data_IF_589848072167
#
_entry.id   IF_589848072167
#
_cell.length_a   1.000
_cell.length_b   1.000
_cell.length_c   1.000
_cell.angle_alpha   90.00
_cell.angle_beta   90.00
_cell.angle_gamma   90.00
#
_symmetry.space_group_name_H-M   'P 1'
#
loop_
_entity.id
_entity.type
_entity.pdbx_description
1 polymer ?
#
# COMPACT_ATOMS: atom_id res chain seq x y z
N UNK A 1 -43.03 24.75 -30.34
CA UNK A 1 -43.29 25.01 -28.81
C UNK A 1 -42.16 24.70 -28.14
N UNK A 2 -41.49 25.57 -27.92
CA UNK A 2 -40.81 26.76 -27.13
C UNK A 2 -39.82 25.71 -25.92
N UNK A 3 -38.70 25.91 -26.43
CA UNK A 3 -37.50 26.11 -25.93
C UNK A 3 -37.51 26.55 -24.22
N UNK A 4 -37.09 26.08 -23.64
CA UNK A 4 -35.68 27.00 -21.92
C UNK A 4 -34.84 25.69 -21.84
N UNK A 5 -33.86 26.34 -21.96
CA UNK A 5 -32.01 26.52 -21.43
C UNK A 5 -31.58 27.23 -19.88
N UNK A 6 -31.63 26.47 -18.94
CA UNK A 6 -30.23 27.14 -18.39
C UNK A 6 -29.72 26.08 -17.05
N UNK A 7 -28.31 26.54 -17.93
CA UNK A 7 -26.79 27.22 -17.41
C UNK A 7 -27.20 27.47 -16.15
N UNK A 8 -25.55 26.53 -14.96
CA UNK A 8 -24.76 27.43 -14.14
C UNK A 8 -23.55 26.85 -14.38
N UNK A 9 -22.64 27.52 -14.92
CA UNK A 9 -21.53 28.59 -14.91
C UNK A 9 -20.17 28.10 -14.04
N UNK A 10 -19.26 27.98 -15.33
CA UNK A 10 -17.68 28.18 -15.63
C UNK A 10 -17.14 28.64 -14.33
N UNK A 11 -16.77 27.79 -13.12
CA UNK A 11 -15.62 28.12 -12.24
C UNK A 11 -14.39 28.30 -13.13
N UNK A 12 -14.51 29.68 -13.67
CA UNK A 12 -12.60 30.22 -13.90
C UNK A 12 -12.04 29.80 -12.92
N UNK A 13 -10.88 28.61 -13.01
CA UNK A 13 -9.60 28.41 -12.48
C UNK A 13 -9.25 29.52 -11.41
N UNK A 14 -9.67 29.75 -10.75
CA UNK A 14 -8.96 30.42 -9.30
C UNK A 14 -7.40 30.08 -9.34
N UNK A 15 -6.35 30.66 -10.09
CA UNK A 15 -5.02 30.80 -9.51
C UNK A 15 -4.57 30.26 -8.19
N UNK A 16 -4.42 29.50 -7.43
CA UNK A 16 -3.63 29.06 -6.52
C UNK A 16 -3.16 30.13 -6.17
N UNK A 17 -3.24 30.80 -4.74
CA UNK A 17 -2.07 31.68 -4.40
C UNK A 17 -1.01 31.35 -4.04
N UNK A 18 0.41 31.55 -4.86
CA UNK A 18 1.72 31.68 -4.42
C UNK A 18 1.64 30.71 -2.93
N UNK A 19 2.42 29.58 -3.16
CA UNK A 19 2.78 29.16 -1.58
C UNK A 19 4.19 29.39 -2.00
N UNK A 20 4.51 30.13 -1.17
CA UNK A 20 6.38 30.12 -0.66
C UNK A 20 6.94 28.63 -0.69
N UNK A 21 7.94 28.22 -1.67
CA UNK A 21 8.55 27.24 -1.78
C UNK A 21 9.63 27.16 -0.77
N UNK A 22 10.11 28.55 -0.03
CA UNK A 22 10.58 28.66 1.31
C UNK A 22 10.09 28.05 2.58
N UNK A 23 8.94 26.68 2.17
CA UNK A 23 8.26 26.06 3.57
C UNK A 23 8.76 24.78 3.46
N UNK A 24 9.29 24.60 2.40
CA UNK A 24 10.08 22.93 3.00
C UNK A 24 11.49 23.11 2.54
N UNK A 25 11.84 24.28 3.03
CA UNK A 25 13.50 24.50 3.09
C UNK A 25 13.17 25.07 4.60
N UNK A 26 11.92 25.20 5.14
CA UNK A 26 11.81 25.96 6.21
C UNK A 26 11.71 24.79 7.58
N UNK A 27 10.79 23.29 6.81
CA UNK A 27 10.82 22.29 7.87
C UNK A 27 11.56 21.56 7.73
N UNK A 28 12.95 22.05 7.11
CA UNK A 28 14.19 21.00 7.26
C UNK A 28 15.06 21.80 8.09
N UNK A 29 14.70 22.90 8.63
CA UNK A 29 15.62 24.02 9.11
C UNK A 29 15.08 24.27 10.97
N UNK A 30 14.16 23.51 10.71
CA UNK A 30 13.59 24.17 12.30
C UNK A 30 13.57 22.60 13.83
N UNK A 31 14.69 22.23 13.61
CA UNK A 31 15.52 21.42 14.72
C UNK A 31 16.53 21.87 14.92
N UNK A 32 16.62 22.52 16.64
CA UNK A 32 17.67 23.22 17.41
C UNK A 32 18.73 21.91 17.40
N UNK A 33 20.18 22.18 16.54
CA UNK A 33 21.34 21.88 17.48
C UNK A 33 21.54 21.45 18.75
N UNK A 34 21.09 20.48 19.31
CA UNK A 34 21.93 20.48 20.68
C UNK A 34 23.04 20.51 20.80
N UNK A 35 23.85 21.66 21.35
CA UNK A 35 25.32 22.17 21.11
C UNK A 35 25.75 20.93 22.55
N UNK A 36 26.55 20.18 22.10
CA UNK A 36 27.41 19.26 22.83
C UNK A 36 28.55 20.05 23.16
N UNK A 37 28.90 20.35 24.25
CA UNK A 37 29.79 20.94 24.72
C UNK A 37 30.97 19.74 25.38
N UNK A 38 31.70 20.13 24.45
CA UNK A 38 32.96 19.91 24.53
C UNK A 38 34.10 20.06 25.98
N UNK A 39 34.03 18.50 26.44
CA UNK A 39 35.40 18.61 27.90
C UNK A 39 36.11 17.51 27.34
N UNK A 40 37.46 18.07 26.78
CA UNK A 40 38.90 17.70 26.93
C UNK A 40 39.23 16.85 27.82
N UNK A 41 40.23 15.63 27.41
CA UNK A 41 41.49 15.02 27.61
C UNK A 41 41.88 13.73 28.05
N UNK A 42 42.37 12.62 27.61
CA UNK A 42 44.06 12.41 27.54
C UNK A 42 43.79 11.12 26.64
N UNK A 43 45.16 11.12 25.76
CA UNK A 43 46.31 10.32 25.37
C UNK A 43 46.57 8.76 26.12
N UNK A 44 47.22 7.78 25.43
CA UNK A 44 47.27 6.36 24.83
C UNK A 44 48.75 5.85 25.79
N UNK A 45 47.85 4.34 26.09
CA UNK A 45 49.07 3.14 26.00
C UNK A 45 48.44 1.91 25.15
N UNK A 46 49.48 1.32 24.56
CA UNK A 46 50.15 1.05 23.96
C UNK A 46 50.14 -0.52 24.65
N UNK A 47 49.49 -1.60 23.71
CA UNK A 47 50.58 -2.78 23.33
C UNK A 47 49.44 -4.05 23.58
N UNK A 48 48.93 -5.09 22.47
CA UNK A 48 49.54 -6.48 22.74
C UNK A 48 48.46 -7.16 21.38
N UNK A 49 49.23 -7.67 20.28
CA UNK A 49 50.11 -8.86 19.98
C UNK A 49 48.60 -9.87 19.41
N UNK A 50 48.68 -10.16 18.17
CA UNK A 50 48.96 -11.00 17.36
C UNK A 50 48.21 -12.36 18.01
N UNK A 51 46.77 -12.50 17.76
CA UNK A 51 46.16 -13.68 17.24
C UNK A 51 45.01 -13.90 15.86
N UNK A 52 45.12 -14.31 15.00
CA UNK A 52 45.50 -15.61 14.36
C UNK A 52 44.15 -16.24 13.95
N UNK A 53 42.67 -15.68 12.76
CA UNK A 53 42.83 -16.12 11.31
C UNK A 53 41.67 -17.46 11.84
N UNK A 54 40.47 -17.08 12.11
CA UNK A 54 39.35 -17.89 12.28
C UNK A 54 38.39 -17.18 12.05
N UNK A 55 37.39 -15.83 11.58
CA UNK A 55 36.33 -15.91 11.70
C UNK A 55 35.28 -15.24 10.30
N UNK A 56 35.72 -16.01 9.40
CA UNK A 56 35.03 -14.91 8.16
C UNK A 56 33.80 -15.96 7.12
N UNK A 57 32.82 -16.85 8.74
CA UNK A 57 31.80 -17.09 8.09
C UNK A 57 30.46 -15.82 8.42
N UNK A 58 30.70 -15.21 9.70
CA UNK A 58 29.14 -14.83 10.33
C UNK A 58 29.34 -13.37 10.28
N UNK A 59 29.38 -12.95 9.12
CA UNK A 59 29.24 -11.05 9.05
C UNK A 59 28.10 -10.91 7.76
N UNK A 60 27.71 -11.71 6.60
CA UNK A 60 26.87 -11.94 5.44
C UNK A 60 25.63 -12.36 6.54
N UNK A 61 25.48 -12.54 7.49
CA UNK A 61 24.18 -12.49 8.03
C UNK A 61 23.60 -11.50 8.51
N UNK A 62 23.68 -10.34 8.67
CA UNK A 62 23.62 -8.98 8.91
C UNK A 62 23.17 -7.87 7.55
N UNK A 63 23.47 -8.69 6.39
CA UNK A 63 23.25 -6.86 5.82
C UNK A 63 22.27 -6.75 5.40
N UNK A 64 21.53 -5.62 5.57
CA UNK A 64 20.06 -5.42 5.60
C UNK A 64 19.42 -5.31 4.14
N UNK A 65 20.53 -5.50 3.53
CA UNK A 65 20.33 -5.20 1.65
C UNK A 65 19.89 -6.76 1.31
N UNK A 66 20.13 -7.41 2.20
CA UNK A 66 20.27 -8.97 1.31
C UNK A 66 18.47 -9.26 0.45
N UNK A 67 17.64 -8.18 1.40
CA UNK A 67 16.59 -8.82 0.96
C UNK A 67 16.01 -7.87 -0.42
N UNK A 68 17.10 -6.90 -0.91
CA UNK A 68 16.59 -6.24 -2.13
C UNK A 68 17.38 -6.75 -3.15
N UNK A 69 16.28 -6.99 -4.25
CA UNK A 69 17.12 -7.14 -5.46
C UNK A 69 16.71 -6.09 -6.55
N UNK A 70 18.03 -5.86 -7.15
CA UNK A 70 17.62 -4.01 -7.91
C UNK A 70 18.28 -4.80 -9.42
N UNK A 71 17.26 -4.88 -10.04
CA UNK A 71 17.82 -5.45 -11.85
C UNK A 71 17.15 -4.42 -12.42
N UNK A 72 17.99 -4.36 -13.60
CA UNK A 72 18.15 -3.01 -14.70
C UNK A 72 17.29 -3.14 -15.93
N UNK A 73 16.31 -2.96 -16.41
CA UNK A 73 15.03 -3.97 -16.93
C UNK A 73 15.26 -3.31 -18.68
N UNK A 74 15.88 -2.06 -19.14
CA UNK A 74 16.02 -1.81 -20.20
C UNK A 74 17.46 -2.28 -20.82
N UNK A 75 18.45 -2.58 -20.18
CA UNK A 75 19.68 -3.30 -21.20
C UNK A 75 19.58 -4.57 -21.52
N UNK A 76 20.55 -4.68 -22.70
CA UNK A 76 20.39 -5.92 -23.66
C UNK A 76 21.16 -6.69 -22.58
N UNK A 77 21.98 -6.56 -21.41
CA UNK A 77 22.30 -8.17 -20.32
C UNK A 77 21.52 -7.67 -18.96
N UNK A 78 20.69 -8.34 -18.46
CA UNK A 78 19.93 -8.21 -17.20
C UNK A 78 21.27 -7.76 -16.02
N UNK A 79 21.50 -6.38 -15.90
CA UNK A 79 22.10 -6.10 -14.80
C UNK A 79 22.16 -5.95 -13.71
N UNK A 80 22.61 -6.61 -13.08
CA UNK A 80 22.01 -6.29 -11.55
C UNK A 80 22.80 -4.86 -11.23
N UNK A 81 21.84 -4.12 -10.69
CA UNK A 81 22.35 -2.93 -10.07
C UNK A 81 22.75 -3.22 -8.23
N UNK A 82 24.11 -2.62 -8.05
CA UNK A 82 24.37 -3.18 -6.75
C UNK A 82 24.06 -1.98 -5.61
N UNK A 83 23.04 -2.24 -4.90
CA UNK A 83 23.08 -0.88 -3.63
C UNK A 83 24.19 -0.37 -3.45
N UNK A 84 24.11 0.89 -3.07
CA UNK A 84 25.20 1.35 -2.36
C UNK A 84 26.74 1.04 -2.75
N UNK A 85 27.08 0.63 -3.84
CA UNK A 85 28.13 0.43 -4.15
C UNK A 85 29.50 1.44 -4.44
N UNK A 86 30.00 0.44 -4.02
CA UNK A 86 31.62 1.43 -4.09
C UNK A 86 31.66 2.36 -5.50
N UNK A 87 31.15 1.54 -6.18
CA UNK A 87 31.57 2.40 -7.39
C UNK A 87 30.10 2.75 -8.39
N UNK A 88 30.19 3.61 -9.41
CA UNK A 88 28.80 3.87 -9.95
C UNK A 88 28.54 2.73 -11.00
N UNK A 89 27.41 2.43 -10.78
CA UNK A 89 26.95 0.89 -11.79
C UNK A 89 26.52 1.97 -13.00
N UNK A 90 27.52 1.14 -14.11
CA UNK A 90 27.41 1.67 -15.70
C UNK A 90 26.00 0.64 -16.33
N UNK A 91 24.98 1.83 -16.88
CA UNK A 91 23.77 1.03 -17.65
C UNK A 91 23.80 1.84 -19.09
N UNK A 92 23.19 0.66 -19.86
CA UNK A 92 23.17 1.80 -20.84
C UNK A 92 21.65 0.96 -22.13
N UNK A 93 20.95 1.55 -22.47
CA UNK A 93 19.91 1.14 -23.73
C UNK A 93 20.40 2.20 -24.67
N UNK A 94 18.98 1.92 -25.44
CA UNK A 94 19.05 2.35 -26.90
C UNK A 94 18.81 3.97 -26.58
N UNK A 95 18.24 4.62 -25.23
CA UNK A 95 17.86 5.98 -25.11
C UNK A 95 19.10 6.74 -24.55
N UNK A 96 19.98 6.11 -23.93
CA UNK A 96 20.61 6.50 -22.91
C UNK A 96 21.95 5.81 -22.27
N UNK A 97 22.85 6.57 -22.11
CA UNK A 97 24.02 5.58 -21.76
C UNK A 97 24.86 6.44 -20.47
N UNK A 98 24.78 5.46 -19.11
CA UNK A 98 25.56 6.50 -18.00
C UNK A 98 25.49 5.34 -16.90
N UNK A 99 25.97 6.50 -15.86
CA UNK A 99 26.08 5.41 -14.41
C UNK A 99 25.23 5.79 -13.76
N UNK A 100 25.20 5.06 -12.57
CA UNK A 100 24.18 5.21 -11.08
C UNK A 100 24.57 4.78 -10.04
N UNK A 101 24.05 5.51 -9.05
CA UNK A 101 23.86 5.23 -7.66
C UNK A 101 22.52 4.87 -7.22
N UNK A 102 22.83 3.94 -7.05
CA UNK A 102 21.68 3.13 -5.87
C UNK A 102 21.86 3.34 -4.36
N UNK A 103 21.37 4.38 -3.68
CA UNK A 103 22.14 4.42 -2.24
C UNK A 103 21.13 4.52 -0.99
N UNK A 104 20.94 3.42 -0.26
CA UNK A 104 20.02 3.07 0.44
C UNK A 104 20.05 3.25 2.02
N UNK A 105 20.09 3.87 2.66
CA UNK A 105 20.11 4.48 4.20
C UNK A 105 19.86 2.84 5.00
N UNK A 106 20.89 2.46 5.59
CA UNK A 106 21.04 1.53 6.25
C UNK A 106 21.00 1.47 7.93
N UNK A 107 20.82 0.11 8.52
CA UNK A 107 20.81 0.07 10.25
C UNK A 107 21.33 -0.86 10.20
N UNK A 108 23.03 -1.00 10.58
CA UNK A 108 24.18 -0.27 10.44
C UNK A 108 24.19 0.41 9.61
N UNK A 109 24.60 1.79 9.73
CA UNK A 109 24.74 2.58 8.60
C UNK A 109 26.13 2.18 7.46
N UNK A 110 25.88 2.27 6.14
CA UNK A 110 26.72 2.43 5.63
C UNK A 110 28.06 2.83 5.68
N UNK A 111 29.15 2.67 5.73
CA UNK A 111 30.65 3.64 6.05
C UNK A 111 31.16 4.33 5.17
N UNK A 112 31.00 4.13 3.41
CA UNK A 112 31.24 4.81 2.78
C UNK A 112 29.84 5.96 2.55
N UNK A 113 28.54 5.86 2.65
CA UNK A 113 27.70 6.25 2.07
C UNK A 113 26.74 7.39 3.43
N UNK A 114 27.25 6.65 4.46
CA UNK A 114 26.18 7.03 5.25
C UNK A 114 26.23 8.32 5.50
N UNK A 115 27.47 9.53 5.15
CA UNK A 115 27.44 10.67 4.95
C UNK A 115 25.97 11.64 4.48
N UNK A 116 25.87 11.01 3.44
CA UNK A 116 25.19 11.34 2.38
C UNK A 116 23.63 11.45 3.33
N UNK A 117 22.74 10.76 4.57
CA UNK A 117 21.73 10.14 4.83
C UNK A 117 21.94 10.97 6.10
N UNK A 118 23.37 11.15 6.76
CA UNK A 118 23.33 12.03 8.26
C UNK A 118 22.54 12.85 8.39
N UNK A 119 21.55 12.91 9.58
CA UNK A 119 21.04 14.52 9.63
C UNK A 119 20.18 14.44 8.46
N UNK A 120 19.80 13.82 7.80
CA UNK A 120 18.87 14.26 6.99
C UNK A 120 17.41 12.97 6.92
N UNK A 121 16.24 12.80 6.13
CA UNK A 121 15.52 12.12 6.59
C UNK A 121 15.35 11.42 4.97
N UNK A 122 16.09 11.33 4.48
CA UNK A 122 16.15 10.96 3.18
C UNK A 122 16.54 9.42 3.44
N UNK A 123 15.85 8.54 2.65
CA UNK A 123 15.67 7.07 2.75
C UNK A 123 16.19 5.81 1.86
N UNK A 124 16.27 6.92 0.18
CA UNK A 124 17.25 6.51 -0.48
C UNK A 124 17.82 7.70 -1.80
N UNK A 125 18.19 7.51 -1.94
CA UNK A 125 18.66 8.30 -2.88
C UNK A 125 19.47 7.24 -4.53
N UNK A 126 19.19 8.38 -5.83
CA UNK A 126 19.31 7.81 -7.05
C UNK A 126 20.51 9.26 -7.70
N UNK A 127 21.22 8.61 -7.95
CA UNK A 127 21.99 10.07 -8.46
C UNK A 127 22.61 8.80 -10.16
N UNK A 128 22.72 10.07 -10.99
CA UNK A 128 22.36 9.29 -12.32
C UNK A 128 23.70 10.57 -13.08
N UNK A 129 24.42 10.10 -13.75
CA UNK A 129 25.10 10.47 -15.01
C UNK A 129 25.38 9.88 -15.92
N UNK A 130 24.76 10.77 -17.46
CA UNK A 130 25.42 10.07 -18.81
C UNK A 130 24.81 11.32 -19.16
N UNK A 131 24.62 10.45 -20.81
CA UNK A 131 24.58 10.94 -22.42
C UNK A 131 23.28 10.47 -22.96
N UNK A 132 22.47 11.34 -23.32
CA UNK A 132 21.09 10.97 -24.06
C UNK A 132 21.82 9.94 -25.88
N UNK A 133 21.49 9.17 -26.54
CA UNK A 133 22.05 9.17 -27.51
C UNK A 133 21.02 9.45 -28.87
N UNK A 134 19.90 9.53 -28.55
CA UNK A 134 18.82 10.30 -29.23
C UNK A 134 18.28 11.10 -28.86
N UNK A 135 17.35 12.13 -29.50
CA UNK A 135 16.61 12.88 -28.99
C UNK A 135 15.50 12.62 -28.58
N UNK A 136 15.14 13.04 -27.05
CA UNK A 136 14.01 12.84 -26.37
C UNK A 136 12.45 13.40 -27.57
N UNK A 137 11.68 12.25 -27.54
CA UNK A 137 10.45 13.02 -28.06
C UNK A 137 9.89 13.36 -27.69
N UNK A 138 9.95 13.77 -26.09
CA UNK A 138 8.66 14.68 -25.65
C UNK A 138 9.36 14.65 -24.39
N UNK A 139 8.06 14.88 -23.36
CA UNK A 139 9.03 15.27 -21.74
C UNK A 139 9.86 13.95 -21.04
N UNK A 140 10.58 13.80 -20.35
CA UNK A 140 11.18 12.95 -19.54
C UNK A 140 10.42 13.03 -17.90
N UNK A 141 10.35 11.80 -18.06
CA UNK A 141 9.34 11.63 -16.85
C UNK A 141 10.17 10.54 -15.80
N UNK A 142 10.52 10.98 -14.48
CA UNK A 142 11.17 9.98 -13.45
C UNK A 142 9.97 9.76 -12.38
N UNK A 143 10.11 8.69 -11.88
CA UNK A 143 8.82 8.35 -10.80
C UNK A 143 9.31 6.51 -10.83
N UNK A 144 8.19 6.10 -10.07
CA UNK A 144 7.38 5.12 -9.54
C UNK A 144 6.35 4.15 -10.38
N UNK A 145 6.63 3.02 -11.03
CA UNK A 145 5.69 2.39 -11.86
C UNK A 145 5.91 0.57 -11.48
N UNK A 146 4.56 0.01 -11.35
CA UNK A 146 4.38 -1.10 -11.46
C UNK A 146 4.10 -2.11 -12.97
N UNK A 147 4.61 -3.15 -12.75
CA UNK A 147 5.08 -3.85 -13.99
C UNK A 147 3.64 -4.41 -14.65
N UNK A 148 2.81 -4.19 -13.64
CA UNK A 148 1.37 -4.83 -14.25
C UNK A 148 0.51 -4.19 -13.48
N UNK A 149 -0.81 -4.50 -14.04
CA UNK A 149 -1.99 -3.94 -13.10
C UNK A 149 -2.07 -4.38 -12.14
N UNK A 150 -2.86 -3.59 -11.18
CA UNK A 150 -3.03 -3.74 -10.16
C UNK A 150 -4.44 -3.58 -9.71
N UNK A 151 -5.08 -5.17 -8.82
CA UNK A 151 -6.30 -4.87 -9.05
C UNK A 151 -6.64 -4.20 -7.28
N UNK A 152 -6.38 -2.99 -7.58
CA UNK A 152 -6.62 -2.43 -6.12
C UNK A 152 -8.07 -2.26 -5.44
N UNK A 153 -8.25 -3.01 -4.10
CA UNK A 153 -9.59 -3.28 -3.44
C UNK A 153 -10.10 -2.02 -3.24
N UNK A 154 -11.20 -1.55 -2.90
CA UNK A 154 -12.14 -0.06 -2.68
C UNK A 154 -11.36 0.46 -1.54
N UNK A 155 -11.01 -0.11 -0.61
CA UNK A 155 -10.22 1.15 0.17
C UNK A 155 -8.74 0.60 0.03
N UNK A 156 -8.19 0.05 -0.53
CA UNK A 156 -6.45 0.58 -0.82
C UNK A 156 -6.57 1.75 -1.80
N UNK A 157 -7.77 1.10 -2.50
CA UNK A 157 -7.69 2.65 -4.05
C UNK A 157 -7.83 3.85 -3.02
N UNK A 158 -9.16 4.12 -2.53
CA UNK A 158 -9.11 5.01 -1.46
C UNK A 158 -8.06 5.59 -0.78
N UNK A 159 -7.20 4.58 -0.02
CA UNK A 159 -6.11 5.14 0.45
C UNK A 159 -4.90 5.79 -0.62
N UNK A 160 -5.10 4.79 -1.53
CA UNK A 160 -3.77 5.38 -2.94
C UNK A 160 -4.47 6.73 -3.01
N UNK A 161 -5.48 7.28 -3.39
CA UNK A 161 -6.15 8.35 -3.71
C UNK A 161 -5.41 9.72 -2.32
N UNK A 162 -5.82 9.44 -1.11
CA UNK A 162 -5.62 9.78 -0.59
C UNK A 162 -3.98 10.06 -0.55
N UNK A 163 -3.41 9.38 -0.65
CA UNK A 163 -1.88 9.58 -0.96
C UNK A 163 -1.37 10.48 -1.88
N UNK A 164 -2.08 10.35 -3.06
CA UNK A 164 -1.91 10.68 -4.53
C UNK A 164 -1.88 12.38 -4.15
N UNK A 165 -3.16 12.71 -3.28
CA UNK A 165 -3.55 14.09 -3.10
C UNK A 165 -2.40 14.45 -2.37
N UNK A 166 -2.24 14.05 -1.25
CA UNK A 166 -1.17 14.60 -0.89
C UNK A 166 0.13 14.86 -1.32
N UNK A 167 0.56 14.09 -2.53
CA UNK A 167 2.01 14.57 -3.28
C UNK A 167 1.40 15.16 -4.07
N UNK A 168 0.31 15.28 -4.37
CA UNK A 168 0.08 16.85 -5.20
C UNK A 168 0.07 17.66 -5.27
N UNK A 169 -0.16 18.12 -3.41
CA UNK A 169 0.05 18.99 -3.08
C UNK A 169 1.44 19.26 -2.51
N UNK A 170 2.59 18.52 -2.99
CA UNK A 170 3.72 18.66 -2.25
C UNK A 170 4.43 18.54 -4.06
N UNK A 171 3.81 17.98 -4.68
CA UNK A 171 4.29 18.48 -6.08
C UNK A 171 3.29 18.39 -7.71
N UNK A 172 3.30 19.97 -8.33
CA UNK A 172 2.65 20.84 -9.01
C UNK A 172 1.98 20.04 -10.18
N UNK A 173 3.41 18.98 -10.79
CA UNK A 173 3.35 18.78 -11.94
C UNK A 173 3.43 17.34 -11.77
N UNK A 174 2.51 16.13 -11.01
CA UNK A 174 2.51 15.16 -10.62
C UNK A 174 1.83 14.11 -11.72
N UNK A 175 2.29 12.96 -12.79
CA UNK A 175 1.12 12.35 -13.09
C UNK A 175 0.94 11.31 -12.68
N UNK A 176 -0.41 10.20 -12.32
CA UNK A 176 -0.20 9.23 -11.66
C UNK A 176 -1.35 8.47 -12.71
N UNK A 177 -1.09 7.24 -12.12
CA UNK A 177 -2.36 6.50 -12.62
C UNK A 177 -2.00 4.85 -12.58
N UNK A 178 -3.43 4.76 -12.14
CA UNK A 178 -3.40 3.09 -11.08
C UNK A 178 -3.57 2.19 -12.33
N UNK A 179 -3.57 2.33 -13.60
CA UNK A 179 -3.36 1.31 -14.32
C UNK A 179 -4.73 0.70 -15.05
N UNK A 180 -4.35 0.78 -16.64
CA UNK A 180 -5.65 0.00 -17.12
C UNK A 180 -4.93 -0.93 -18.74
N UNK A 181 -6.20 -0.89 -19.49
CA UNK A 181 -5.19 -2.08 -20.41
C UNK A 181 -4.29 -1.15 -21.10
N UNK A 182 -3.96 0.13 -21.17
CA UNK A 182 -3.05 0.65 -22.16
C UNK A 182 -1.90 1.18 -21.02
N UNK A 183 -2.20 1.51 -20.03
CA UNK A 183 -1.20 2.37 -19.07
C UNK A 183 -0.90 1.78 -17.37
N UNK A 184 0.54 1.98 -17.68
CA UNK A 184 0.76 0.98 -16.25
C UNK A 184 0.31 1.77 -15.27
N UNK A 185 0.16 1.32 -13.77
CA UNK A 185 -0.18 1.96 -12.79
C UNK A 185 1.31 2.80 -12.59
N UNK A 186 1.23 3.72 -12.02
CA UNK A 186 2.75 4.80 -12.17
C UNK A 186 2.24 6.40 -11.16
N UNK A 187 3.41 7.05 -11.17
CA UNK A 187 3.49 7.87 -10.20
C UNK A 187 4.81 8.77 -10.42
N UNK A 188 4.67 9.39 -11.93
CA UNK A 188 5.56 10.22 -12.62
C UNK A 188 5.73 11.86 -12.22
N UNK A 189 6.84 11.90 -12.18
CA UNK A 189 7.01 13.58 -12.02
C UNK A 189 8.28 14.20 -13.50
N UNK A 190 7.81 15.57 -14.06
CA UNK A 190 8.85 15.88 -15.17
C UNK A 190 10.42 15.89 -14.62
N UNK A 191 11.29 14.91 -15.15
CA UNK A 191 12.26 15.14 -14.46
C UNK A 191 12.80 16.65 -14.70
N UNK A 192 13.11 16.85 -15.50
CA UNK A 192 14.00 18.39 -15.82
C UNK A 192 13.14 19.27 -14.45
N UNK A 193 12.16 19.21 -13.85
CA UNK A 193 11.55 20.15 -13.34
C UNK A 193 11.91 19.66 -11.77
N UNK A 194 11.54 18.22 -11.73
CA UNK A 194 11.30 17.91 -10.13
C UNK A 194 12.55 17.22 -9.54
N UNK A 195 13.46 16.47 -10.22
CA UNK A 195 14.77 16.08 -9.48
C UNK A 195 15.47 17.67 -8.40
N UNK A 196 15.84 16.61 -7.61
CA UNK A 196 16.41 17.64 -6.66
C UNK A 196 17.37 18.49 -6.96
N UNK A 197 18.64 18.10 -8.08
CA UNK A 197 19.63 18.98 -8.71
C UNK A 197 19.59 18.47 -9.74
N UNK A 198 20.06 19.19 -11.07
CA UNK A 198 20.49 19.21 -12.40
C UNK A 198 21.02 19.46 -12.82
N UNK A 199 22.49 19.29 -13.26
CA UNK A 199 23.63 19.76 -13.86
C UNK A 199 23.82 19.35 -15.24
N UNK A 200 23.70 20.48 -16.20
CA UNK A 200 23.91 20.07 -17.26
C UNK A 200 25.40 20.38 -18.14
N UNK A 201 26.23 19.36 -18.07
CA UNK A 201 27.62 19.40 -18.69
C UNK A 201 28.26 19.71 -19.97
N UNK A 202 29.08 20.76 -20.66
CA UNK A 202 28.69 20.67 -22.29
C UNK A 202 29.80 19.85 -22.60
N UNK A 203 29.98 19.14 -23.70
CA UNK A 203 31.12 18.24 -23.72
C UNK A 203 32.53 18.40 -23.60
N UNK A 204 32.64 19.54 -23.41
CA UNK A 204 33.95 20.10 -23.34
C UNK A 204 34.67 20.52 -21.64
N UNK A 205 33.49 19.69 -21.01
CA UNK A 205 33.38 20.35 -19.50
C UNK A 205 33.63 19.63 -18.58
N UNK A 206 33.96 19.33 -17.55
CA UNK A 206 34.11 17.92 -16.62
C UNK A 206 33.09 17.93 -15.45
N UNK A 207 32.08 16.73 -15.81
CA UNK A 207 30.86 16.88 -15.18
C UNK A 207 31.34 16.59 -13.89
N UNK A 208 30.06 17.10 -12.69
CA UNK A 208 30.43 16.93 -11.38
C UNK A 208 30.64 15.22 -10.90
N UNK A 209 31.49 14.83 -10.23
CA UNK A 209 31.36 13.34 -9.47
C UNK A 209 30.13 12.43 -8.79
N UNK A 210 29.81 11.54 -9.27
CA UNK A 210 28.86 11.07 -8.85
C UNK A 210 29.19 10.96 -6.97
N UNK A 211 28.21 10.84 -6.04
CA UNK A 211 28.87 10.21 -4.61
C UNK A 211 28.64 11.80 -3.99
N UNK A 212 28.39 12.58 -4.49
CA UNK A 212 28.93 13.67 -3.75
C UNK A 212 27.62 14.52 -3.33
N UNK A 213 27.38 15.29 -2.11
CA UNK A 213 25.96 15.96 -1.73
C UNK A 213 25.49 16.50 -2.49
N UNK A 214 26.00 17.42 -3.31
CA UNK A 214 25.72 18.60 -3.87
C UNK A 214 26.36 18.51 -5.18
N UNK A 215 25.85 18.80 -6.09
CA UNK A 215 26.16 18.55 -7.62
C UNK A 215 26.38 20.36 -8.16
N UNK A 216 26.98 21.24 -7.22
CA UNK A 216 26.77 22.61 -7.64
C UNK A 216 25.80 23.41 -8.64
N UNK A 217 24.37 22.47 -8.40
CA UNK A 217 23.38 23.48 -9.07
C UNK A 217 23.01 24.88 -8.16
N UNK A 218 23.07 25.90 -8.71
CA UNK A 218 22.80 27.06 -8.17
C UNK A 218 21.06 27.25 -7.28
N UNK A 219 21.20 28.11 -6.40
CA UNK A 219 19.54 27.96 -5.98
C UNK A 219 18.53 28.75 -7.23
N UNK A 220 19.36 29.54 -7.90
CA UNK A 220 18.39 30.41 -8.71
C UNK A 220 18.37 29.42 -9.70
N UNK A 221 19.40 28.47 -10.59
CA UNK A 221 19.27 27.40 -11.12
C UNK A 221 18.31 26.91 -11.17
N UNK A 222 18.45 26.53 -10.06
CA UNK A 222 17.42 25.12 -9.95
C UNK A 222 15.58 25.91 -9.74
N UNK A 223 15.42 27.20 -9.30
CA UNK A 223 14.37 27.71 -9.16
C UNK A 223 13.85 27.87 -10.67
N UNK A 224 14.86 28.42 -11.70
CA UNK A 224 14.76 29.10 -13.42
C UNK A 224 13.82 27.49 -13.64
N UNK A 225 14.75 26.35 -13.30
CA UNK A 225 14.46 24.97 -13.86
C UNK A 225 13.11 24.80 -13.34
N UNK A 226 12.85 25.03 -12.31
CA UNK A 226 11.19 24.80 -11.80
C UNK A 226 9.87 25.27 -12.41
N UNK A 227 10.45 26.49 -13.12
CA UNK A 227 9.95 27.12 -13.45
C UNK A 227 9.65 27.05 -14.71
N UNK A 228 10.76 26.12 -15.64
CA UNK A 228 10.30 25.81 -17.04
C UNK A 228 9.22 25.49 -17.65
N UNK A 229 8.72 25.89 -18.63
CA UNK A 229 7.30 25.09 -18.75
C UNK A 229 7.63 24.03 -19.34
N UNK A 230 6.38 23.08 -18.77
CA UNK A 230 6.20 21.74 -19.39
C UNK A 230 7.31 21.60 -20.97
N UNK A 231 7.87 20.73 -21.30
CA UNK A 231 7.68 20.41 -22.64
C UNK A 231 8.78 21.28 -23.12
N UNK A 232 9.39 22.34 -22.89
CA UNK A 232 9.97 23.34 -23.46
C UNK A 232 11.40 22.99 -23.25
N UNK A 233 11.51 21.76 -22.54
CA UNK A 233 13.12 21.61 -22.10
C UNK A 233 13.87 20.84 -23.48
N UNK A 234 15.23 21.35 -23.74
CA UNK A 234 15.79 20.84 -24.97
C UNK A 234 17.08 19.67 -24.27
N UNK A 235 17.34 19.14 -24.62
CA UNK A 235 18.58 17.37 -24.79
C UNK A 235 19.42 17.94 -25.42
N UNK A 236 20.50 18.53 -25.08
CA UNK A 236 21.67 18.49 -25.81
C UNK A 236 22.33 16.97 -25.98
N UNK A 237 22.48 16.59 -27.30
CA UNK A 237 23.21 14.96 -27.20
C UNK A 237 24.68 14.81 -27.25
N UNK A 238 24.91 16.07 -26.96
CA UNK A 238 26.58 16.27 -26.39
C UNK A 238 27.46 16.15 -25.10
N UNK A 239 25.96 16.74 -24.04
CA UNK A 239 26.03 17.13 -23.22
C UNK A 239 25.93 16.16 -22.35
N UNK A 240 26.83 16.08 -20.69
CA UNK A 240 26.15 14.96 -19.58
C UNK A 240 25.50 15.84 -19.00
N UNK A 241 24.51 14.70 -18.87
CA UNK A 241 23.59 14.93 -17.62
C UNK A 241 24.03 14.44 -16.18
N UNK A 242 24.01 15.13 -15.42
CA UNK A 242 24.03 14.70 -13.73
C UNK A 242 22.65 14.98 -12.75
N UNK A 243 22.08 14.33 -12.50
CA UNK A 243 21.26 14.61 -11.56
C UNK A 243 20.62 13.86 -10.44
N UNK A 244 20.07 13.98 -9.39
CA UNK A 244 19.80 12.76 -8.38
C UNK A 244 18.14 13.18 -8.24
N UNK A 245 17.89 12.11 -7.59
CA UNK A 245 16.48 12.01 -6.35
C UNK A 245 17.03 11.17 -5.35
N UNK A 246 15.92 12.34 -4.25
CA UNK A 246 15.69 10.94 -3.06
C UNK A 246 14.31 11.54 -2.58
N UNK A 247 14.03 10.69 -1.62
CA UNK A 247 12.69 10.42 -1.26
C UNK A 247 12.83 10.05 0.97
N UNK A 248 12.11 10.80 1.52
CA UNK A 248 11.92 10.39 2.67
C UNK A 248 10.56 9.48 2.51
N UNK A 249 9.72 9.38 1.51
CA UNK A 249 8.75 8.83 1.56
C UNK A 249 8.41 7.21 1.66
N UNK A 250 9.64 6.93 1.39
CA UNK A 250 9.69 5.35 1.21
C UNK A 250 10.88 4.80 1.66
N UNK A 251 10.33 3.75 2.80
CA UNK A 251 11.90 2.80 2.97
C UNK A 251 12.04 2.09 2.15
N UNK A 252 12.84 1.84 1.36
CA UNK A 252 12.99 0.31 0.79
C UNK A 252 13.58 -0.57 2.00
N UNK A 253 14.61 -0.60 2.79
CA UNK A 253 14.78 -1.30 3.33
C UNK A 253 13.54 -2.56 4.14
N UNK A 254 12.47 -1.83 4.85
CA UNK A 254 11.53 -2.23 5.16
C UNK A 254 10.08 -2.17 4.67
N UNK A 255 10.59 -1.85 3.31
CA UNK A 255 9.40 -2.20 1.93
C UNK A 255 8.22 -1.17 2.77
N UNK A 256 8.26 -0.27 2.79
CA UNK A 256 6.90 0.71 3.24
C UNK A 256 7.11 2.43 2.97
N UNK A 257 5.98 2.66 3.13
CA UNK A 257 5.54 4.16 2.95
C UNK A 257 5.58 4.94 4.16
N UNK A 258 6.89 6.00 4.13
CA UNK A 258 6.61 6.53 5.69
C UNK A 258 6.95 7.68 5.33
N UNK A 259 6.71 8.21 6.27
CA UNK A 259 6.77 9.91 7.10
C UNK A 259 5.38 10.88 6.25
N UNK A 260 4.79 10.01 5.63
CA UNK A 260 3.30 10.88 5.36
C UNK A 260 2.67 11.84 5.95
N UNK A 261 2.32 12.89 5.86
CA UNK A 261 2.21 13.73 6.84
C UNK A 261 0.64 13.40 7.53
N UNK A 262 0.44 13.09 8.81
CA UNK A 262 -0.81 12.81 9.20
C UNK A 262 -1.20 11.21 8.78
N UNK A 263 -0.34 10.28 8.63
CA UNK A 263 -0.86 8.84 7.89
C UNK A 263 0.68 7.85 8.67
N UNK A 264 -0.35 6.98 8.76
CA UNK A 264 0.84 5.95 9.69
C UNK A 264 1.56 5.17 8.28
N UNK A 265 2.76 4.42 8.62
CA UNK A 265 3.02 3.91 7.74
C UNK A 265 2.45 2.57 7.51
N UNK A 266 3.07 2.69 6.04
CA UNK A 266 1.94 1.78 5.22
C UNK A 266 2.84 0.94 4.49
N UNK A 267 2.54 -0.48 4.72
CA UNK A 267 3.52 -1.07 3.80
C UNK A 267 3.37 -1.05 2.27
N UNK A 268 4.31 -1.41 1.33
CA UNK A 268 4.33 -1.62 0.52
C UNK A 268 3.61 -1.75 -0.30
N UNK A 269 3.50 -3.39 0.09
CA UNK A 269 2.84 -4.74 -0.06
C UNK A 269 1.19 -4.44 -0.22
N UNK A 270 1.02 -3.50 0.25
CA UNK A 270 -1.08 -3.35 0.25
C UNK A 270 -1.17 -2.66 -0.78
N UNK A 271 0.19 -2.13 -1.50
CA UNK A 271 -0.32 -1.58 -2.97
C UNK A 271 0.23 -2.40 -4.49
N UNK A 272 1.19 -3.05 -4.07
CA UNK A 272 2.11 -3.60 -5.16
C UNK A 272 1.81 -5.10 -4.85
N UNK A 273 1.20 -5.61 -3.94
CA UNK A 273 1.34 -7.13 -3.70
C UNK A 273 2.70 -7.62 -3.88
N UNK A 274 2.75 -8.64 -5.00
CA UNK A 274 4.05 -9.40 -4.69
C UNK A 274 4.83 -8.58 -5.94
N UNK A 275 4.42 -7.49 -6.55
CA UNK A 275 5.18 -6.97 -7.41
C UNK A 275 6.42 -6.08 -7.19
N UNK A 276 6.83 -6.29 -7.89
CA UNK A 276 8.11 -5.27 -7.62
C UNK A 276 8.04 -3.72 -8.14
N UNK A 277 8.78 -2.78 -7.26
CA UNK A 277 8.59 -1.52 -7.64
C UNK A 277 9.93 -1.10 -8.89
N UNK A 278 9.06 -0.16 -10.02
CA UNK A 278 9.71 0.07 -10.77
C UNK A 278 10.19 1.21 -10.82
N UNK A 279 11.35 1.69 -10.61
CA UNK A 279 12.02 3.11 -10.86
C UNK A 279 12.47 3.61 -11.84
N UNK A 280 11.90 4.52 -12.44
CA UNK A 280 11.74 4.39 -13.79
C UNK A 280 12.01 5.85 -14.09
N UNK A 281 12.55 6.01 -15.44
CA UNK A 281 12.74 7.35 -16.35
C UNK A 281 12.80 6.91 -17.80
N UNK A 282 11.26 7.88 -17.89
CA UNK A 282 11.08 7.47 -19.64
C UNK A 282 10.90 8.85 -20.37
N UNK A 283 10.93 8.75 -21.31
CA UNK A 283 10.35 9.66 -22.51
C UNK A 283 9.07 9.55 -23.02
N UNK A 284 8.37 10.16 -23.14
CA UNK A 284 6.97 9.49 -23.81
C UNK A 284 6.60 10.50 -24.80
N UNK A 285 5.89 10.41 -25.71
CA UNK A 285 5.35 11.40 -26.52
C UNK A 285 4.59 12.84 -25.95
N UNK A 286 3.99 13.56 -25.95
CA UNK A 286 3.40 13.95 -25.38
C UNK A 286 1.22 14.01 -26.09
N UNK A 287 0.60 13.53 -25.24
CA UNK A 287 -0.48 13.12 -24.69
C UNK A 287 -0.97 12.95 -23.42
N UNK A 288 -2.59 12.72 -23.44
CA UNK A 288 -3.46 12.61 -22.04
C UNK A 288 -2.54 11.29 -21.81
N UNK A 289 -2.19 10.21 -22.03
CA UNK A 289 -1.66 9.01 -21.71
C UNK A 289 -0.12 8.51 -21.66
N UNK A 290 0.01 8.14 -20.57
CA UNK A 290 1.76 7.52 -20.57
C UNK A 290 1.57 5.82 -21.34
N UNK A 291 0.72 6.04 -22.20
CA UNK A 291 0.67 3.91 -22.92
C UNK A 291 1.94 3.61 -22.29
N UNK A 292 2.29 2.52 -22.27
CA UNK A 292 3.39 1.37 -22.13
C UNK A 292 4.25 1.79 -23.31
N UNK A 293 3.46 1.32 -24.32
CA UNK A 293 3.62 1.60 -25.33
C UNK A 293 4.85 2.18 -26.27
N UNK A 294 4.61 3.50 -25.54
CA UNK A 294 4.79 4.81 -26.32
C UNK A 294 5.93 5.03 -25.18
N UNK A 295 6.44 4.38 -24.45
CA UNK A 295 7.44 5.10 -23.29
C UNK A 295 8.82 4.48 -24.06
N UNK A 296 9.68 5.45 -23.85
CA UNK A 296 11.17 5.02 -23.85
C UNK A 296 12.05 5.27 -22.67
N UNK A 297 12.86 4.31 -22.36
CA UNK A 297 13.02 4.46 -20.98
C UNK A 297 14.85 4.55 -20.82
N UNK A 298 14.67 6.14 -20.19
CA UNK A 298 15.92 6.00 -20.04
C UNK A 298 16.76 5.14 -18.96
N UNK A 299 16.07 4.70 -17.91
CA UNK A 299 16.35 4.17 -16.89
C UNK A 299 15.14 3.13 -16.40
N UNK A 300 15.15 2.19 -16.08
CA UNK A 300 14.27 1.16 -15.44
C UNK A 300 14.73 -0.03 -14.31
N UNK A 301 14.59 0.61 -13.44
CA UNK A 301 15.42 -0.44 -12.31
C UNK A 301 14.61 -0.80 -11.72
N UNK A 302 14.00 -2.01 -11.29
CA UNK A 302 13.56 -2.81 -10.59
C UNK A 302 13.86 -3.41 -9.14
N UNK A 303 12.97 -3.10 -8.35
CA UNK A 303 13.29 -3.09 -6.72
C UNK A 303 12.45 -4.42 -6.03
N UNK A 304 13.02 -5.72 -6.29
CA UNK A 304 11.88 -6.81 -5.42
C UNK A 304 12.52 -7.18 -3.89
N UNK A 305 11.57 -7.25 -3.14
CA UNK A 305 11.63 -7.47 -2.03
C UNK A 305 11.54 -8.97 -1.35
N UNK A 306 12.13 -9.57 -0.28
CA UNK A 306 11.65 -11.10 -0.29
C UNK A 306 11.46 -11.04 1.59
N UNK A 307 10.67 -11.25 1.69
CA UNK A 307 10.22 -11.44 3.29
C UNK A 307 11.15 -12.59 4.03
N UNK A 308 11.74 -11.76 4.96
CA UNK A 308 12.52 -12.92 5.82
C UNK A 308 11.63 -14.42 6.30
N UNK A 309 11.67 -15.04 5.66
CA UNK A 309 10.94 -16.30 6.31
C UNK A 309 10.89 -16.33 7.59
N UNK A 310 10.32 -16.21 8.32
CA UNK A 310 9.97 -16.23 9.84
C UNK A 310 9.94 -18.08 9.81
N UNK A 311 10.86 -18.59 10.31
CA UNK A 311 10.85 -20.20 11.01
C UNK A 311 9.56 -20.16 11.89
N UNK A 312 8.51 -20.28 11.67
CA UNK A 312 7.33 -20.60 12.47
C UNK A 312 7.23 -21.25 12.81
N UNK A 313 7.58 -21.46 14.44
CA UNK A 313 7.84 -22.76 15.70
C UNK A 313 6.22 -22.73 16.04
N UNK A 314 5.56 -24.23 15.28
CA UNK A 314 4.42 -24.81 15.38
C UNK A 314 4.43 -25.18 16.98
N UNK A 315 3.63 -24.25 17.63
CA UNK A 315 3.20 -24.49 19.02
C UNK A 315 1.92 -25.43 19.08
N UNK A 316 2.19 -26.49 19.33
CA UNK A 316 1.25 -27.71 19.31
C UNK A 316 -0.02 -27.17 20.74
N UNK A 317 -1.10 -27.33 20.69
CA UNK A 317 -2.51 -26.98 21.57
C UNK A 317 -2.60 -27.60 22.86
N UNK A 318 -2.60 -27.43 24.10
CA UNK A 318 -3.05 -28.19 25.08
C UNK A 318 -4.54 -29.16 25.32
N UNK A 319 -4.58 -30.03 25.13
CA UNK A 319 -6.17 -30.92 25.56
C UNK A 319 -6.35 -30.83 26.66
N UNK A 320 -8.14 -30.27 26.96
CA UNK A 320 -8.54 -30.04 28.22
C UNK A 320 -9.66 -30.95 28.23
N UNK A 321 -9.73 -32.13 28.80
CA UNK A 321 -10.82 -33.57 29.81
C UNK A 321 -11.81 -32.77 30.43
N UNK A 322 -12.98 -32.54 30.34
CA UNK A 322 -14.49 -33.25 30.70
C UNK A 322 -14.61 -33.24 31.83
N UNK A 323 -15.77 -32.80 32.49
CA UNK A 323 -16.86 -33.22 33.11
C UNK A 323 -17.95 -32.27 34.17
N UNK A 324 -19.49 -32.12 33.84
CA UNK A 324 -20.01 -32.31 34.73
C UNK A 324 -21.71 -31.37 34.50
N UNK A 325 -22.24 -32.12 33.85
CA UNK A 325 -24.23 -32.29 34.15
C UNK A 325 -24.46 -32.13 35.85
N UNK A 326 -25.75 -31.72 35.65
CA UNK A 326 -27.17 -32.09 35.94
C UNK A 326 -27.80 -30.75 36.66
N UNK A 327 -29.20 -30.66 36.78
CA UNK A 327 -30.33 -30.33 36.36
C UNK A 327 -31.17 -29.79 37.48
N UNK A 328 -32.68 -29.38 37.55
CA UNK A 328 -33.74 -29.10 37.78
C UNK A 328 -34.15 -27.25 37.97
N UNK A 329 -35.58 -26.99 37.30
CA UNK A 329 -37.14 -27.02 37.53
C UNK A 329 -37.64 -25.85 37.15
N UNK A 330 -38.68 -25.98 36.58
CA UNK A 330 -40.09 -25.49 35.99
C UNK A 330 -40.74 -24.34 36.81
N UNK A 331 -41.71 -23.47 35.64
CA UNK A 331 -42.91 -23.06 35.09
C UNK A 331 -42.77 -21.74 35.21
N UNK A 332 -43.61 -21.42 33.72
CA UNK A 332 -45.02 -20.06 33.57
C UNK A 332 -44.77 -19.81 32.40
N UNK A 333 -45.68 -20.21 31.48
CA UNK A 333 -47.04 -20.15 30.81
C UNK A 333 -47.05 -18.35 30.10
N UNK A 334 -46.73 -18.56 28.94
CA UNK A 334 -47.84 -17.62 28.09
C UNK A 334 -47.03 -17.39 26.53
N UNK A 335 -48.42 -18.03 25.70
CA UNK A 335 -49.40 -17.48 24.51
C UNK A 335 -48.30 -18.22 23.60
N UNK A 336 -48.96 -19.18 22.98
CA UNK A 336 -48.52 -20.59 21.69
C UNK A 336 -49.78 -19.72 20.90
N UNK A 337 -48.97 -19.17 20.10
CA UNK A 337 -48.87 -18.35 18.35
C UNK A 337 -47.97 -19.64 17.42
N UNK A 338 -48.74 -20.87 17.79
CA UNK A 338 -48.30 -21.99 17.09
C UNK A 338 -47.00 -21.41 15.57
N UNK A 339 -46.18 -21.08 16.00
CA UNK A 339 -44.92 -20.59 15.12
C UNK A 339 -43.80 -21.79 14.74
N UNK A 340 -44.47 -22.39 14.08
CA UNK A 340 -43.43 -23.30 13.39
C UNK A 340 -41.98 -23.15 14.09
N UNK A 341 -42.16 -24.22 15.66
CA UNK A 341 -40.43 -24.06 15.77
C UNK A 341 -39.31 -24.40 15.00
N UNK A 342 -39.02 -23.31 14.48
CA UNK A 342 -37.71 -23.05 14.18
C UNK A 342 -36.57 -23.12 14.85
N UNK A 343 -35.85 -24.40 15.23
CA UNK A 343 -34.91 -24.62 15.86
C UNK A 343 -33.08 -24.18 15.25
N UNK A 344 -33.12 -23.95 15.91
CA UNK A 344 -31.11 -23.84 15.66
C UNK A 344 -30.57 -24.52 15.69
N UNK A 345 -29.58 -24.51 14.86
CA UNK A 345 -29.27 -26.10 14.52
C UNK A 345 -27.68 -26.01 14.50
N UNK A 346 -27.52 -24.85 13.66
CA UNK A 346 -25.57 -24.57 14.12
C UNK A 346 -25.42 -22.77 13.85
N UNK A 347 -24.41 -22.56 13.76
CA UNK A 347 -24.16 -21.26 13.82
C UNK A 347 -22.80 -21.03 12.52
N UNK A 348 -22.75 -21.29 11.45
CA UNK A 348 -21.90 -21.34 10.98
C UNK A 348 -21.35 -20.22 10.42
N UNK A 349 -21.31 -18.96 10.98
CA UNK A 349 -20.97 -17.87 10.60
C UNK A 349 -21.63 -16.61 11.60
N UNK A 350 -20.27 -15.62 11.63
CA UNK A 350 -20.44 -14.25 12.01
C UNK A 350 -20.49 -13.03 10.78
N UNK A 351 -20.73 -12.04 11.34
CA UNK A 351 -20.53 -10.93 10.10
C UNK A 351 -20.03 -9.84 11.33
N UNK A 352 -19.36 -9.19 10.20
CA UNK A 352 -19.62 -8.09 10.98
C UNK A 352 -19.89 -6.76 10.30
N UNK A 353 -20.94 -5.91 11.12
CA UNK A 353 -21.82 -4.87 10.58
C UNK A 353 -21.25 -3.64 10.58
N UNK A 354 -21.00 -2.83 9.41
CA UNK A 354 -20.48 -1.64 9.68
C UNK A 354 -21.82 -0.29 9.35
N UNK A 355 -21.69 0.34 10.71
CA UNK A 355 -22.51 1.38 10.64
C UNK A 355 -21.61 2.73 10.29
N UNK A 356 -21.91 3.37 9.26
CA UNK A 356 -21.45 4.76 8.92
C UNK A 356 -21.78 5.81 9.71
N UNK A 357 -23.05 5.77 9.36
CA UNK A 357 -23.50 7.15 10.82
C UNK A 357 -23.44 6.91 12.60
N UNK A 358 -22.77 6.03 12.29
CA UNK A 358 -22.48 5.59 13.93
C UNK A 358 -20.63 5.42 13.99
N UNK A 359 -20.06 5.31 12.76
CA UNK A 359 -19.28 4.90 13.22
C UNK A 359 -18.65 3.53 13.92
N UNK A 360 -19.71 2.76 13.76
CA UNK A 360 -19.71 1.51 14.94
C UNK A 360 -19.65 0.22 13.88
N UNK A 361 -18.97 -0.92 14.35
CA UNK A 361 -18.59 -2.14 14.00
C UNK A 361 -19.19 -3.24 15.14
N UNK A 362 -20.28 -3.54 14.13
CA UNK A 362 -20.72 -5.31 15.48
C UNK A 362 -20.63 -6.17 14.54
N UNK A 363 -20.73 -7.29 15.70
CA UNK A 363 -20.44 -8.58 15.47
C UNK A 363 -22.19 -9.26 15.25
N UNK A 364 -22.52 -10.22 14.06
CA UNK A 364 -23.75 -10.72 13.97
C UNK A 364 -23.25 -11.77 14.04
N UNK A 365 -24.32 -12.66 14.73
CA UNK A 365 -23.81 -14.62 14.08
C UNK A 365 -24.98 -14.78 13.57
N UNK A 366 -24.92 -15.90 12.51
CA UNK A 366 -25.67 -16.22 12.02
C UNK A 366 -26.48 -18.04 12.35
N UNK A 367 -27.57 -18.03 12.18
CA UNK A 367 -28.02 -19.17 13.11
C UNK A 367 -28.34 -19.96 11.66
N UNK A 368 -28.16 -20.95 11.83
CA UNK A 368 -28.85 -21.71 10.52
C UNK A 368 -29.98 -22.65 11.18
N UNK A 369 -31.32 -22.45 10.76
CA UNK A 369 -32.49 -22.96 11.46
C UNK A 369 -32.89 -24.38 10.55
N UNK A 370 -33.89 -25.20 11.09
CA UNK A 370 -34.14 -26.62 10.22
C UNK A 370 -35.80 -26.10 10.52
N UNK A 371 -35.80 -25.77 8.98
CA UNK A 371 -37.58 -25.82 9.48
C UNK A 371 -38.26 -27.54 9.06
N UNK A 372 -38.65 -27.93 10.01
CA UNK A 372 -39.46 -29.26 10.22
C UNK A 372 -40.50 -29.60 9.07
N UNK A 373 -40.77 -28.32 8.62
CA UNK A 373 -42.19 -28.77 7.50
C UNK A 373 -41.85 -28.57 6.51
N UNK A 374 -40.22 -28.15 5.76
CA UNK A 374 -39.86 -27.74 4.47
C UNK A 374 -38.81 -28.55 4.09
N UNK A 375 -38.21 -29.07 5.50
CA UNK A 375 -36.59 -29.69 5.41
C UNK A 375 -36.02 -28.89 4.48
N UNK A 376 -35.89 -27.63 4.68
CA UNK A 376 -35.00 -26.47 3.95
C UNK A 376 -34.25 -25.58 5.63
N UNK A 377 -33.73 -25.20 5.51
CA UNK A 377 -32.15 -24.73 6.32
C UNK A 377 -32.15 -23.30 5.95
N UNK A 378 -33.22 -22.29 7.12
CA UNK A 378 -32.62 -20.80 6.64
C UNK A 378 -32.13 -20.22 7.83
N UNK A 379 -31.87 -19.18 7.28
CA UNK A 379 -30.82 -18.26 8.40
C UNK A 379 -31.05 -17.23 9.05
N UNK A 380 -31.18 -17.03 10.25
CA UNK A 380 -31.60 -16.50 10.85
C UNK A 380 -30.12 -15.61 11.30
N UNK A 381 -30.27 -14.45 11.73
CA UNK A 381 -29.29 -13.72 12.58
C UNK A 381 -29.44 -13.24 13.92
N UNK A 382 -28.61 -12.85 14.49
CA UNK A 382 -28.53 -12.43 16.08
C UNK A 382 -27.45 -11.29 16.15
N UNK A 383 -27.76 -10.48 16.70
CA UNK A 383 -26.81 -9.10 17.17
C UNK A 383 -26.07 -9.90 18.57
N UNK A 384 -24.63 -9.83 18.01
CA UNK A 384 -23.95 -10.13 19.08
C UNK A 384 -24.32 -9.53 20.65
N UNK A 385 -24.83 -8.27 20.88
CA UNK A 385 -24.97 -7.33 21.51
C UNK A 385 -26.48 -7.76 23.13
N UNK A 386 -27.20 -8.59 21.65
CA UNK A 386 -28.59 -9.69 22.34
C UNK A 386 -28.38 -10.59 22.92
N UNK A 387 -27.20 -11.20 22.27
CA UNK A 387 -26.67 -12.58 22.53
C UNK A 387 -26.25 -12.40 23.50
N UNK A 388 -24.85 -11.71 23.78
CA UNK A 388 -24.34 -11.55 25.15
C UNK A 388 -25.10 -11.67 26.40
N UNK A 389 -26.54 -11.38 26.16
CA UNK A 389 -27.00 -11.33 27.72
C UNK A 389 -27.81 -13.17 27.93
N UNK A 390 -27.61 -13.34 27.03
CA UNK A 390 -27.89 -14.76 26.96
C UNK A 390 -26.72 -16.12 26.90
N UNK A 391 -25.84 -15.48 26.65
CA UNK A 391 -24.72 -16.32 26.76
C UNK A 391 -23.76 -16.61 27.99
N UNK A 392 -23.22 -17.60 28.79
CA UNK A 392 -22.73 -17.84 30.13
C UNK A 392 -21.32 -17.03 29.68
N UNK A 393 -20.71 -16.39 29.05
CA UNK A 393 -19.30 -15.95 28.43
C UNK A 393 -19.72 -14.92 27.64
N UNK A 394 -18.21 -14.27 27.51
CA UNK A 394 -18.42 -12.91 27.56
C UNK A 394 -18.48 -13.12 25.91
N UNK A 395 -19.13 -12.42 25.20
CA UNK A 395 -18.96 -12.18 23.58
C UNK A 395 -18.56 -10.15 22.94
N UNK A 396 -18.04 -10.33 22.49
CA UNK A 396 -17.35 -9.51 21.72
C UNK A 396 -18.55 -8.64 20.45
N UNK A 397 -18.81 -7.70 21.22
CA UNK A 397 -19.96 -6.91 20.43
C UNK A 397 -19.75 -6.02 19.08
N UNK A 398 -18.23 -5.61 19.24
CA UNK A 398 -17.50 -4.64 17.79
C UNK A 398 -16.82 -5.40 17.79
N UNK A 399 -16.59 -5.20 16.39
CA UNK A 399 -15.50 -5.90 15.34
C UNK A 399 -14.58 -5.24 15.19
N UNK A 400 -13.23 -5.73 15.93
CA UNK A 400 -11.60 -5.27 15.11
C UNK A 400 -10.64 -6.93 14.91
N UNK A 401 -9.57 -5.90 14.15
CA UNK A 401 -9.12 -7.26 13.31
C UNK A 401 -7.72 -8.13 14.36
N UNK A 402 -7.97 -7.46 15.32
CA UNK A 402 -7.25 -7.90 16.83
C UNK A 402 -8.13 -8.96 17.21
N UNK A 403 -9.50 -8.98 17.21
CA UNK A 403 -10.37 -9.69 17.95
C UNK A 403 -11.20 -11.14 17.00
N UNK A 404 -10.85 -11.08 15.95
CA UNK A 404 -11.05 -11.74 15.03
C UNK A 404 -10.68 -13.35 15.61
N UNK A 405 -9.87 -13.53 15.61
CA UNK A 405 -9.94 -15.07 16.12
C UNK A 405 -10.52 -15.27 16.89
N UNK A 406 -10.44 -14.01 18.56
CA UNK A 406 -11.46 -14.50 19.23
C UNK A 406 -13.25 -14.51 18.85
N UNK A 407 -13.50 -13.97 18.37
CA UNK A 407 -14.64 -13.69 17.52
C UNK A 407 -15.05 -15.12 17.06
N UNK A 408 -14.16 -15.71 16.29
CA UNK A 408 -14.34 -16.78 15.77
C UNK A 408 -14.44 -18.08 16.77
N UNK A 409 -13.76 -17.86 17.78
CA UNK A 409 -13.84 -18.99 19.00
C UNK A 409 -15.26 -19.30 19.37
N UNK A 410 -15.57 -17.37 19.65
CA UNK A 410 -16.97 -17.06 20.70
C UNK A 410 -17.96 -17.91 19.65
N UNK A 411 -17.87 -17.89 18.10
CA UNK A 411 -18.98 -18.82 17.41
C UNK A 411 -18.57 -20.23 17.64
N UNK A 412 -17.54 -20.82 17.97
CA UNK A 412 -17.47 -22.15 18.35
C UNK A 412 -18.54 -22.15 19.99
N UNK A 413 -17.44 -21.33 20.54
CA UNK A 413 -18.35 -21.81 22.08
C UNK A 413 -20.25 -21.65 22.14
N UNK A 414 -20.75 -20.65 20.62
CA UNK A 414 -22.18 -20.66 21.05
C UNK A 414 -22.86 -21.60 20.11
N UNK A 415 -21.92 -22.59 19.18
CA UNK A 415 -22.02 -23.73 19.15
C UNK A 415 -22.33 -24.71 19.70
N UNK A 416 -21.66 -24.75 20.89
CA UNK A 416 -22.18 -26.23 21.79
C UNK A 416 -23.43 -25.75 22.86
N UNK A 417 -23.34 -24.71 22.53
CA UNK A 417 -24.75 -24.18 23.85
C UNK A 417 -25.68 -24.22 23.23
N UNK A 418 -26.35 -24.63 21.79
CA UNK A 418 -27.56 -24.56 21.15
C UNK A 418 -28.50 -25.91 21.98
N UNK A 419 -29.76 -25.95 21.78
CA UNK A 419 -30.57 -24.93 21.40
C UNK A 419 -30.99 -24.06 22.26
N UNK A 420 -30.77 -22.27 22.17
CA UNK A 420 -31.21 -21.33 22.85
C UNK A 420 -32.85 -21.07 22.77
N UNK A 421 -33.51 -21.39 23.72
CA UNK A 421 -35.06 -22.41 23.62
C UNK A 421 -35.26 -20.77 23.54
N UNK A 422 -35.03 -19.66 24.43
CA UNK A 422 -35.28 -18.30 24.35
C UNK A 422 -34.37 -17.44 22.90
N UNK A 423 -33.92 -17.77 22.25
CA UNK A 423 -33.90 -17.03 21.20
C UNK A 423 -34.58 -16.03 20.32
N UNK A 424 -34.72 -14.70 20.06
CA UNK A 424 -35.51 -14.34 19.51
C UNK A 424 -34.73 -14.32 17.92
N UNK A 425 -35.29 -15.35 17.31
CA UNK A 425 -34.43 -15.46 15.84
C UNK A 425 -35.15 -14.17 14.96
N UNK A 426 -34.17 -13.34 14.57
CA UNK A 426 -34.72 -12.13 13.61
C UNK A 426 -34.72 -12.94 11.82
N UNK A 427 -35.84 -13.30 11.10
CA UNK A 427 -35.87 -13.17 9.83
C UNK A 427 -34.25 -12.43 9.34
N UNK A 428 -33.24 -13.18 8.66
CA UNK A 428 -32.08 -12.31 7.90
C UNK A 428 -33.18 -11.89 6.78
N UNK A 429 -33.79 -11.16 7.14
CA UNK A 429 -34.53 -10.03 5.76
C UNK A 429 -33.24 -9.56 5.44
N UNK A 430 -32.25 -9.36 4.26
CA UNK A 430 -31.60 -8.04 4.52
C UNK A 430 -32.52 -7.78 2.70
N UNK A 431 -32.80 -6.58 2.83
CA UNK A 431 -33.31 -5.59 1.41
C UNK A 431 -32.31 -4.90 1.12
N UNK A 432 -31.26 -5.32 -0.05
CA UNK A 432 -30.34 -4.99 -0.66
C UNK A 432 -30.59 -3.66 -1.44
N UNK A 433 -30.03 -2.69 -1.20
CA UNK A 433 -30.11 -1.65 -2.34
C UNK A 433 -28.94 -1.41 -2.99
N UNK A 434 -29.18 -1.47 -4.90
CA UNK A 434 -28.66 -1.62 -6.12
C UNK A 434 -27.04 -1.99 -6.03
N UNK A 435 -26.38 -3.20 -6.55
CA UNK A 435 -25.38 -4.00 -7.14
C UNK A 435 -25.34 -3.11 -8.68
N UNK A 436 -25.86 -2.73 -8.76
CA UNK A 436 -25.23 -1.63 -10.42
C UNK A 436 -24.37 -0.28 -10.09
N UNK A 437 -24.07 -0.01 -9.01
CA UNK A 437 -23.18 1.32 -9.00
C UNK A 437 -21.74 0.47 -8.23
N UNK A 438 -21.73 -1.11 -9.03
CA UNK A 438 -20.03 -1.35 -7.86
C UNK A 438 -19.15 -2.40 -9.40
N UNK A 439 -19.95 -2.11 -10.62
CA UNK A 439 -19.09 -2.21 -12.05
C UNK A 439 -19.00 -3.80 -12.23
N UNK A 440 -19.74 -4.60 -11.34
CA UNK A 440 -19.71 -6.61 -11.66
C UNK A 440 -21.33 -6.48 -12.65
N UNK A 441 -20.53 -7.25 -13.49
CA UNK A 441 -21.79 -7.51 -14.79
C UNK A 441 -22.25 -9.13 -14.27
N UNK A 442 -23.76 -9.12 -13.77
CA UNK A 442 -24.25 -10.19 -13.58
C UNK A 442 -25.31 -10.74 -14.77
N UNK A 443 -24.58 -12.20 -14.89
CA UNK A 443 -24.93 -12.75 -16.03
C UNK A 443 -26.27 -12.72 -15.69
N UNK A 444 -27.74 -12.15 -16.94
CA UNK A 444 -28.66 -12.01 -17.09
C UNK A 444 -30.08 -13.54 -16.65
N UNK A 445 -29.30 -14.82 -16.60
CA UNK A 445 -29.59 -15.48 -16.60
C UNK A 445 -29.85 -15.66 -14.82
N UNK A 446 -29.20 -15.29 -13.95
CA UNK A 446 -29.01 -15.57 -12.61
C UNK A 446 -29.81 -14.07 -11.89
N UNK A 447 -29.98 -12.81 -12.65
CA UNK A 447 -30.42 -11.51 -12.12
C UNK A 447 -31.98 -11.92 -11.73
N UNK A 448 -32.80 -12.63 -12.22
CA UNK A 448 -34.23 -12.59 -11.82
C UNK A 448 -34.30 -13.38 -10.47
N UNK A 449 -33.13 -14.21 -9.71
CA UNK A 449 -33.23 -14.55 -8.98
C UNK A 449 -32.33 -14.20 -7.55
N UNK A 450 -31.67 -13.02 -8.02
CA UNK A 450 -30.72 -11.78 -7.24
C UNK A 450 -31.36 -10.30 -6.55
N UNK A 451 -31.12 -10.37 -5.39
CA UNK A 451 -31.38 -8.93 -4.97
C UNK A 451 -30.77 -8.21 -4.35
N UNK A 452 -30.80 -6.67 -4.59
CA UNK A 452 -29.38 -5.85 -4.23
C UNK A 452 -29.94 -4.60 -3.76
N UNK A 453 -28.84 -4.76 -2.05
CA UNK A 453 -28.95 -3.01 -1.60
C UNK A 453 -27.65 -2.73 -0.19
N UNK A 454 -26.59 -1.94 -0.30
CA UNK A 454 -26.00 -0.98 0.11
C UNK A 454 -25.66 -1.00 1.86
N UNK A 455 -25.34 -2.21 2.07
CA UNK A 455 -23.94 -2.54 3.15
C UNK A 455 -23.04 -3.67 2.99
N UNK A 456 -21.79 -3.42 3.25
CA UNK A 456 -20.49 -4.51 2.71
C UNK A 456 -20.83 -5.60 3.94
N UNK A 457 -20.74 -6.67 4.01
CA UNK A 457 -20.56 -8.06 4.90
C UNK A 457 -19.90 -8.94 4.71
N UNK A 458 -18.48 -8.48 6.17
CA UNK A 458 -17.02 -9.41 5.74
C UNK A 458 -17.53 -10.82 6.64
N UNK A 459 -18.44 -12.09 5.61
CA UNK A 459 -18.08 -13.66 6.38
C UNK A 459 -16.81 -14.28 6.88
N UNK A 460 -16.37 -14.41 7.40
CA UNK A 460 -15.13 -14.90 7.83
C UNK A 460 -15.50 -16.55 8.04
N UNK A 461 -15.17 -17.35 7.59
CA UNK A 461 -15.57 -19.02 7.55
C UNK A 461 -13.98 -19.92 7.74
N UNK A 462 -14.03 -20.71 7.58
CA UNK A 462 -12.84 -21.95 7.79
C UNK A 462 -11.77 -21.81 7.03
N UNK A 463 -12.57 -21.23 5.44
CA UNK A 463 -11.74 -21.66 4.36
C UNK A 463 -11.12 -20.39 4.08
N UNK A 464 -10.48 -19.41 5.03
CA UNK A 464 -9.88 -17.69 4.39
C UNK A 464 -10.07 -17.87 3.10
N UNK A 465 -11.51 -18.00 2.90
CA UNK A 465 -11.75 -17.26 1.33
C UNK A 465 -12.52 -15.61 1.63
N UNK A 466 -11.40 -15.47 1.45
CA UNK A 466 -11.90 -13.38 1.21
C UNK A 466 -12.82 -12.95 0.07
N UNK A 467 -14.06 -13.58 0.80
CA UNK A 467 -15.00 -13.29 -0.50
C UNK A 467 -15.81 -12.05 -0.04
N UNK A 468 -15.60 -10.69 -0.42
CA UNK A 468 -16.54 -9.21 -0.19
C UNK A 468 -17.79 -9.51 -0.58
N UNK A 469 -18.47 -10.71 -0.71
CA UNK A 469 -19.90 -11.00 -0.82
C UNK A 469 -19.89 -11.94 -0.64
N UNK A 470 -21.32 -12.40 0.20
CA UNK A 470 -22.01 -13.73 1.02
C UNK A 470 -23.35 -13.43 -0.30
N UNK A 471 -23.08 -14.17 -1.31
CA UNK A 471 -24.44 -14.62 -2.28
C UNK A 471 -25.11 -15.82 -1.79
N UNK A 472 -26.33 -15.48 -0.83
CA UNK A 472 -27.39 -16.81 -0.95
C UNK A 472 -28.12 -16.95 -1.35
N UNK A 473 -27.89 -18.24 -2.41
CA UNK A 473 -28.65 -18.57 -3.32
C UNK A 473 -30.10 -19.89 -2.75
N UNK A 474 -31.28 -19.15 -2.81
CA UNK A 474 -32.37 -20.39 -2.39
C UNK A 474 -32.31 -21.10 -3.25
N UNK A 475 -32.32 -22.77 -2.63
CA UNK A 475 -32.21 -23.83 -3.64
C UNK A 475 -33.81 -23.77 -4.44
N UNK A 476 -33.67 -23.65 -5.87
CA UNK A 476 -34.82 -23.90 -6.65
C UNK A 476 -35.36 -24.76 -6.92
N UNK A 477 -36.82 -24.64 -6.14
CA UNK A 477 -37.51 -25.95 -5.61
C UNK A 477 -38.05 -26.55 -7.68
N UNK A 478 -37.23 -27.29 -7.92
CA UNK A 478 -37.96 -27.39 -9.34
C UNK A 478 -39.18 -28.50 -9.21
N UNK A 479 -40.00 -27.83 -9.64
CA UNK A 479 -41.55 -28.24 -10.12
C UNK A 479 -41.16 -28.56 -11.17
#
# INVERSE_FOLDING_TARGET
MTYIYRSYAFITQREPLPVDPSIFDEIEREIPRKEESSSSSSEPDDENTIRSSRRTSSTFENDPLHMLHVKNECGAQEDRITMNSIEPVPFENDLFRGHVYFLVKTDPPHWKWHFLFNGRRRMFWIQVQGQFKKQPKGVIYLGGELPDRIALGFFTRSLASVIMSIIQTLVKAVHYAFGDANELPHCAFPLYQSVDEMVITPSNEQPPVLGQESFGESKQEHQKRMKTPLGTETYDLSATYTFHFHTMYVDLTQWKIINLPGMKDVPLTTFFEAHPLRLVCYDVVPGKHHAKALKEYVFCFSVTYTEPVGEFSIVEPPTIDGSDEEVIAENDGRLIASATAVRPVRVPYWIEMLDFGLKKRSVIYMFACEDTSSNSVTFKSVHSKTLRKLVPFPLHIRSRLVRYKAIEAQRFQLQDILPLSSLILMDFNWIPYSATRLGVRINNTHRQSMIFQQESLRAVSDTFLRQEFLVLTKPRCYH
#
